data_IF_330128093843
#
_entry.id   IF_330128093843
#
_cell.length_a   1.000
_cell.length_b   1.000
_cell.length_c   1.000
_cell.angle_alpha   90.00
_cell.angle_beta   90.00
_cell.angle_gamma   90.00
#
_symmetry.space_group_name_H-M   'P 1'
#
loop_
_entity.id
_entity.type
_entity.pdbx_description
1 polymer ?
#
# COMPACT_ATOMS: atom_id res chain seq x y z
N UNK A 1 -56.85 -28.12 -7.86
CA UNK A 1 -56.85 -26.54 -7.80
C UNK A 1 -55.65 -26.37 -6.63
N UNK A 2 -54.63 -27.41 -6.25
CA UNK A 2 -53.83 -27.33 -5.30
C UNK A 2 -52.16 -27.55 -5.59
N UNK A 3 -51.89 -28.23 -6.79
CA UNK A 3 -50.79 -28.14 -7.27
C UNK A 3 -49.71 -27.85 -8.23
N UNK A 4 -50.71 -26.60 -8.97
CA UNK A 4 -50.05 -25.61 -10.16
C UNK A 4 -49.64 -24.46 -9.51
N UNK A 5 -49.38 -23.99 -8.56
CA UNK A 5 -49.06 -23.28 -7.63
C UNK A 5 -47.41 -23.41 -7.40
N UNK A 6 -47.17 -24.70 -7.27
CA UNK A 6 -45.90 -25.15 -6.81
C UNK A 6 -45.02 -25.29 -7.87
N UNK A 7 -45.66 -25.97 -9.09
CA UNK A 7 -44.77 -26.10 -10.44
C UNK A 7 -44.68 -23.82 -10.76
N UNK A 8 -45.09 -23.33 -10.91
CA UNK A 8 -45.05 -21.75 -11.43
C UNK A 8 -44.04 -21.27 -10.61
N UNK A 9 -43.71 -21.30 -9.34
CA UNK A 9 -42.69 -20.68 -8.68
C UNK A 9 -41.31 -21.75 -8.31
N UNK A 10 -41.26 -22.91 -8.63
CA UNK A 10 -40.17 -23.69 -9.09
C UNK A 10 -39.89 -23.44 -10.38
N UNK A 11 -40.84 -22.95 -11.31
CA UNK A 11 -39.36 -22.50 -12.97
C UNK A 11 -39.43 -21.34 -13.01
N UNK A 12 -40.22 -20.16 -12.01
CA UNK A 12 -39.58 -18.65 -11.95
C UNK A 12 -38.41 -18.59 -11.26
N UNK A 13 -38.41 -19.44 -10.40
CA UNK A 13 -36.75 -19.71 -9.01
C UNK A 13 -35.93 -19.86 -10.58
N UNK A 14 -35.90 -20.84 -11.17
CA UNK A 14 -35.09 -21.74 -12.14
C UNK A 14 -34.94 -20.48 -13.44
N UNK A 15 -35.78 -19.70 -13.96
CA UNK A 15 -35.42 -19.09 -14.78
C UNK A 15 -34.82 -17.42 -14.33
N UNK A 16 -34.95 -17.44 -12.74
CA UNK A 16 -34.50 -15.90 -12.42
C UNK A 16 -32.75 -16.83 -11.56
N UNK A 17 -32.87 -18.07 -11.38
CA UNK A 17 -31.51 -18.62 -11.01
C UNK A 17 -30.58 -18.64 -12.90
N UNK A 18 -30.92 -19.22 -13.75
CA UNK A 18 -30.03 -18.99 -15.35
C UNK A 18 -29.85 -17.15 -15.46
N UNK A 19 -30.93 -16.33 -14.70
CA UNK A 19 -30.08 -14.87 -15.30
C UNK A 19 -29.27 -14.69 -14.88
N UNK A 20 -28.61 -15.04 -13.67
CA UNK A 20 -27.11 -15.11 -12.76
C UNK A 20 -26.05 -15.63 -13.45
N UNK A 21 -26.22 -16.56 -14.54
CA UNK A 21 -25.48 -17.04 -15.51
C UNK A 21 -25.12 -15.91 -16.26
N UNK A 22 -24.99 -14.65 -16.33
CA UNK A 22 -23.87 -14.27 -17.14
C UNK A 22 -22.57 -14.86 -17.06
N UNK A 23 -21.64 -15.84 -17.74
CA UNK A 23 -21.03 -15.83 -18.37
C UNK A 23 -20.36 -14.47 -17.78
N UNK A 24 -19.37 -14.91 -16.53
CA UNK A 24 -18.00 -14.47 -16.66
C UNK A 24 -17.18 -15.37 -17.34
N UNK A 25 -17.18 -15.21 -18.53
CA UNK A 25 -15.73 -15.34 -19.48
C UNK A 25 -14.75 -14.21 -18.18
N UNK A 26 -13.90 -15.12 -18.16
CA UNK A 26 -12.33 -14.46 -17.57
C UNK A 26 -12.24 -13.55 -18.96
N UNK A 27 -12.42 -12.08 -18.84
CA UNK A 27 -11.72 -11.34 -19.72
C UNK A 27 -9.97 -12.15 -19.35
N UNK A 28 -9.66 -13.22 -20.25
CA UNK A 28 -8.30 -13.54 -20.33
C UNK A 28 -7.95 -11.91 -20.87
N UNK A 29 -7.58 -11.35 -20.42
CA UNK A 29 -6.61 -9.65 -20.87
C UNK A 29 -5.47 -10.89 -20.26
N UNK A 30 -5.15 -10.99 -21.63
CA UNK A 30 -3.46 -11.60 -21.81
C UNK A 30 -3.00 -10.36 -21.08
N UNK A 31 -2.80 -10.36 -19.61
CA UNK A 31 -1.66 -9.82 -18.41
C UNK A 31 -0.40 -10.53 -18.95
N UNK A 32 0.32 -9.58 -20.30
CA UNK A 32 1.83 -9.75 -19.69
C UNK A 32 1.97 -9.84 -18.95
N UNK A 33 2.93 -11.39 -18.33
CA UNK A 33 3.64 -11.94 -17.10
C UNK A 33 4.12 -10.56 -16.67
N UNK A 34 4.12 -10.12 -15.52
CA UNK A 34 4.72 -8.68 -15.40
C UNK A 34 6.22 -9.00 -15.65
N UNK A 35 7.38 -8.31 -15.73
CA UNK A 35 8.60 -8.61 -15.96
C UNK A 35 9.34 -9.13 -15.11
N UNK A 36 10.01 -10.05 -15.13
CA UNK A 36 10.71 -10.50 -13.61
C UNK A 36 11.71 -9.42 -13.17
N UNK A 37 12.17 -8.65 -13.91
CA UNK A 37 13.10 -7.47 -13.47
C UNK A 37 12.50 -6.52 -12.38
N UNK A 38 11.70 -6.10 -12.16
CA UNK A 38 10.43 -5.65 -11.78
C UNK A 38 9.94 -5.94 -10.15
N UNK A 39 10.82 -7.61 -10.02
CA UNK A 39 10.83 -8.18 -8.69
C UNK A 39 12.04 -8.49 -8.10
N UNK A 40 12.26 -8.77 -6.97
CA UNK A 40 13.38 -9.47 -6.19
C UNK A 40 13.08 -9.77 -4.83
N UNK A 41 13.88 -11.04 -5.02
CA UNK A 41 13.90 -11.72 -3.02
C UNK A 41 15.23 -11.34 -2.33
N UNK A 42 15.41 -11.76 -1.68
CA UNK A 42 16.48 -11.33 -0.98
C UNK A 42 16.26 -12.26 0.42
N UNK A 43 17.22 -13.63 0.63
CA UNK A 43 16.95 -13.94 1.89
C UNK A 43 17.95 -13.61 2.94
N UNK A 44 17.56 -14.04 4.34
CA UNK A 44 18.30 -13.51 5.15
C UNK A 44 19.18 -14.99 5.34
N UNK A 45 20.17 -14.69 6.57
CA UNK A 45 20.88 -15.75 7.06
C UNK A 45 20.86 -15.91 8.37
N UNK A 46 20.32 -15.24 9.11
CA UNK A 46 19.76 -15.23 10.70
C UNK A 46 19.91 -16.87 11.17
N UNK A 47 19.64 -17.64 10.38
CA UNK A 47 19.40 -19.32 10.89
C UNK A 47 20.94 -20.09 10.54
N UNK A 48 21.70 -19.46 9.52
CA UNK A 48 22.93 -20.22 9.10
C UNK A 48 24.37 -19.53 9.43
N UNK A 49 23.85 -18.43 10.14
CA UNK A 49 25.02 -17.08 10.67
C UNK A 49 26.12 -18.32 11.66
N UNK A 50 27.36 -18.00 11.88
CA UNK A 50 28.19 -18.70 12.39
C UNK A 50 28.34 -18.21 13.24
N UNK A 51 27.81 -17.33 14.26
CA UNK A 51 28.47 -16.56 15.32
C UNK A 51 27.35 -17.31 16.26
N UNK A 52 28.50 -18.40 16.95
CA UNK A 52 27.73 -19.07 18.19
C UNK A 52 26.74 -18.54 19.25
N UNK A 53 26.89 -17.34 19.85
CA UNK A 53 26.30 -16.65 20.71
C UNK A 53 24.70 -16.53 20.66
N UNK A 54 24.41 -16.99 19.88
CA UNK A 54 22.71 -16.55 19.83
C UNK A 54 21.59 -17.65 19.67
N UNK A 55 21.12 -18.17 21.34
CA UNK A 55 20.13 -19.45 21.46
C UNK A 55 18.81 -19.05 21.03
N UNK A 56 18.27 -19.51 19.80
CA UNK A 56 16.99 -19.65 19.82
C UNK A 56 17.06 -20.39 18.47
N UNK A 57 15.95 -21.71 18.47
CA UNK A 57 15.72 -22.19 17.05
C UNK A 57 15.15 -20.94 16.03
N UNK A 58 15.88 -20.70 14.82
CA UNK A 58 15.82 -19.56 14.30
C UNK A 58 15.70 -19.47 12.72
N UNK A 59 14.37 -18.90 12.30
CA UNK A 59 14.53 -19.13 10.59
C UNK A 59 14.80 -17.77 10.05
N UNK A 60 14.93 -17.65 9.35
CA UNK A 60 15.77 -16.32 8.42
C UNK A 60 14.42 -15.64 7.49
N UNK A 61 14.48 -14.59 8.15
CA UNK A 61 13.35 -13.43 7.24
C UNK A 61 13.68 -13.26 5.58
N UNK A 62 12.78 -13.73 4.79
CA UNK A 62 13.23 -13.86 3.16
C UNK A 62 12.50 -12.04 2.82
N UNK A 63 12.93 -11.36 2.53
CA UNK A 63 12.45 -10.33 1.91
C UNK A 63 12.16 -10.21 0.37
N UNK A 64 10.45 -10.32 -0.47
CA UNK A 64 10.31 -10.00 -1.23
C UNK A 64 9.68 -8.40 -1.82
N UNK A 65 10.30 -8.16 -2.78
CA UNK A 65 9.97 -6.44 -2.96
C UNK A 65 9.85 -6.47 -4.90
N UNK A 66 9.18 -5.45 -5.23
CA UNK A 66 8.82 -4.65 -6.49
C UNK A 66 9.62 -3.61 -6.96
N UNK A 67 10.09 -3.14 -7.51
CA UNK A 67 10.39 -1.86 -8.43
C UNK A 67 9.84 -0.11 -7.72
N UNK A 68 8.42 -0.97 -7.50
CA UNK A 68 7.35 0.03 -7.10
C UNK A 68 7.21 0.74 -5.96
N UNK A 69 7.71 -0.10 -4.45
CA UNK A 69 7.73 0.18 -3.22
C UNK A 69 7.06 -0.95 -2.32
N UNK A 70 6.08 -1.57 -3.31
CA UNK A 70 5.57 -2.84 -2.47
C UNK A 70 6.52 -3.89 -1.96
N UNK A 71 6.22 -4.00 -0.65
CA UNK A 71 6.79 -5.65 -0.15
C UNK A 71 6.49 -7.26 -0.23
N UNK A 72 6.48 -7.00 -1.86
CA UNK A 72 5.96 -7.97 -3.05
C UNK A 72 6.28 -8.28 -3.93
N UNK A 73 7.06 -9.82 -4.06
CA UNK A 73 7.55 -10.27 -5.22
C UNK A 73 6.75 -11.52 -5.93
N UNK A 74 5.85 -10.99 -7.03
CA UNK A 74 4.78 -11.36 -7.62
C UNK A 74 5.10 -12.81 -8.41
N UNK A 75 6.67 -12.62 -8.77
CA UNK A 75 7.39 -13.97 -9.85
C UNK A 75 7.71 -15.17 -8.70
N UNK A 76 7.97 -14.40 -7.18
CA UNK A 76 8.46 -15.52 -6.59
C UNK A 76 7.58 -16.38 -4.92
N UNK A 77 6.21 -15.18 -5.28
CA UNK A 77 5.73 -15.16 -4.05
C UNK A 77 5.81 -14.71 -2.95
N UNK A 78 6.71 -14.25 -2.59
CA UNK A 78 7.49 -13.92 -1.13
C UNK A 78 7.05 -12.27 -0.93
N UNK A 79 6.42 -11.95 0.62
CA UNK A 79 6.36 -10.39 0.99
C UNK A 79 7.13 -10.21 2.12
N UNK A 80 6.95 -10.87 3.03
CA UNK A 80 7.79 -10.74 4.27
C UNK A 80 8.07 -11.75 5.07
N UNK A 81 8.37 -12.93 4.65
CA UNK A 81 8.43 -14.70 4.61
C UNK A 81 9.19 -14.66 6.00
N UNK A 82 8.75 -15.23 7.28
CA UNK A 82 9.17 -15.39 8.33
C UNK A 82 8.71 -17.26 8.64
N UNK A 83 10.09 -18.09 8.72
CA UNK A 83 9.17 -19.60 8.91
C UNK A 83 8.27 -20.36 7.90
N UNK A 84 7.07 -20.35 8.56
CA UNK A 84 5.73 -20.50 8.22
C UNK A 84 4.67 -19.75 7.93
N UNK A 85 5.33 -18.30 7.88
CA UNK A 85 4.14 -17.30 7.36
C UNK A 85 4.71 -16.12 6.58
N UNK A 86 3.86 -15.49 6.06
CA UNK A 86 3.94 -14.23 5.04
C UNK A 86 3.05 -13.27 5.44
N UNK A 87 3.02 -12.31 5.69
CA UNK A 87 1.59 -11.02 6.33
C UNK A 87 1.25 -10.64 4.80
N UNK A 88 1.89 -10.32 3.95
CA UNK A 88 1.43 -9.90 2.55
C UNK A 88 1.83 -10.57 1.48
N UNK A 89 2.56 -12.06 1.54
CA UNK A 89 2.28 -13.05 0.34
C UNK A 89 1.48 -14.09 1.03
N UNK A 90 0.83 -14.78 1.43
CA UNK A 90 0.54 -16.16 2.26
C UNK A 90 0.34 -16.92 1.12
N UNK A 91 0.78 -18.29 0.98
CA UNK A 91 1.52 -18.86 2.45
C UNK A 91 3.19 -18.58 2.19
N UNK A 92 4.17 -18.48 3.31
CA UNK A 92 5.27 -18.88 2.93
C UNK A 92 5.53 -19.96 2.29
N UNK A 93 6.71 -19.48 1.45
CA UNK A 93 7.19 -20.56 0.26
C UNK A 93 6.54 -20.03 -1.39
N UNK A 94 7.01 -20.49 -2.30
CA UNK A 94 6.77 -19.97 -3.50
C UNK A 94 4.93 -20.32 -3.81
N UNK A 95 4.22 -20.63 -3.07
CA UNK A 95 2.99 -21.05 -3.21
C UNK A 95 1.63 -20.44 -3.48
N UNK A 96 0.64 -20.26 -3.50
CA UNK A 96 -0.66 -19.23 -3.04
C UNK A 96 -1.42 -20.57 -2.38
N UNK A 97 -2.37 -19.60 -1.77
CA UNK A 97 -3.37 -20.41 -1.13
C UNK A 97 -4.99 -19.74 -1.51
N UNK A 98 -5.91 -20.78 -1.33
CA UNK A 98 -7.50 -20.44 -2.02
C UNK A 98 -7.94 -19.13 -0.54
N UNK A 99 -7.70 -19.39 0.35
CA UNK A 99 -7.86 -18.24 1.88
C UNK A 99 -7.63 -17.24 1.60
N UNK A 100 -6.77 -17.19 0.82
CA UNK A 100 -6.02 -15.78 0.47
C UNK A 100 -5.41 -15.09 -0.66
N UNK A 101 -6.03 -15.59 -1.89
CA UNK A 101 -5.88 -15.19 -3.18
C UNK A 101 -4.95 -14.16 -3.33
N UNK A 102 -4.06 -14.24 -4.32
CA UNK A 102 -2.89 -13.13 -5.15
C UNK A 102 -3.53 -11.69 -4.72
N UNK A 103 -5.29 -11.54 -5.57
CA UNK A 103 -6.08 -10.25 -5.49
C UNK A 103 -6.02 -10.00 -4.51
N UNK A 104 -6.14 -10.20 -2.65
CA UNK A 104 -5.72 -9.55 -1.70
C UNK A 104 -5.04 -9.46 -1.35
N UNK A 105 -3.58 -9.57 -2.37
CA UNK A 105 -2.24 -9.33 -1.11
C UNK A 105 -2.45 -7.61 -1.64
N UNK A 106 -2.71 -7.12 -0.46
CA UNK A 106 -2.70 -5.63 -0.43
C UNK A 106 -1.55 -4.76 0.74
N UNK A 107 -0.96 -4.50 0.04
CA UNK A 107 0.33 -3.93 0.72
C UNK A 107 1.29 -2.99 -0.43
N UNK A 108 1.80 -1.57 0.41
CA UNK A 108 2.46 -0.52 -0.29
C UNK A 108 1.95 1.05 0.22
N UNK A 109 1.89 1.68 -0.78
CA UNK A 109 1.64 3.09 -0.19
C UNK A 109 1.17 4.11 -1.13
N UNK A 110 0.08 5.01 -0.85
CA UNK A 110 -0.23 5.97 -1.04
C UNK A 110 0.42 7.79 -0.68
N UNK A 111 0.18 8.27 -1.96
CA UNK A 111 0.63 10.04 -1.86
C UNK A 111 -0.48 10.63 -2.61
N UNK A 112 -0.90 11.70 -1.71
CA UNK A 112 -2.06 12.66 -2.51
C UNK A 112 -1.28 14.18 -2.01
N UNK A 113 -1.06 14.72 -3.51
CA UNK A 113 -0.47 15.91 -3.76
C UNK A 113 -1.86 17.10 -4.15
N UNK A 114 -1.33 18.08 -3.55
CA UNK A 114 -2.35 18.96 -3.59
C UNK A 114 -1.14 20.40 -3.73
N UNK A 115 -1.58 20.94 -4.66
CA UNK A 115 -0.54 22.21 -5.35
C UNK A 115 -1.10 23.69 -5.57
N UNK A 116 -0.85 24.92 -5.78
CA UNK A 116 -1.25 25.96 -7.04
C UNK A 116 -0.43 25.88 -8.14
N UNK A 117 -1.54 25.75 -9.32
CA UNK A 117 -0.41 26.21 -10.39
C UNK A 117 -0.96 26.81 -10.92
N UNK A 118 0.24 27.61 -11.84
CA UNK A 118 -0.28 29.73 -12.00
C UNK A 118 -1.42 29.68 -13.14
N UNK A 119 -1.54 28.81 -13.24
CA UNK A 119 -2.72 29.10 -14.76
C UNK A 119 -4.08 28.59 -13.85
N UNK A 120 -3.92 27.33 -13.56
CA UNK A 120 -4.67 26.27 -13.94
C UNK A 120 -5.70 26.26 -12.33
N UNK A 121 -4.99 26.90 -11.26
CA UNK A 121 -5.93 27.16 -9.99
C UNK A 121 -4.75 26.00 -9.22
N UNK A 122 -5.68 25.64 -7.96
CA UNK A 122 -5.57 24.71 -6.97
C UNK A 122 -5.51 23.08 -8.37
N UNK A 123 -5.19 22.48 -7.74
CA UNK A 123 -4.56 20.91 -8.42
C UNK A 123 -4.57 19.95 -7.37
N UNK A 124 -4.64 18.79 -7.48
CA UNK A 124 -4.87 17.70 -6.61
C UNK A 124 -4.41 16.39 -7.61
N UNK A 125 -3.22 15.84 -7.21
CA UNK A 125 -3.05 14.35 -8.13
C UNK A 125 -2.29 13.40 -6.60
N UNK A 126 -3.14 12.40 -7.21
CA UNK A 126 -2.70 11.42 -6.28
C UNK A 126 -2.27 9.70 -6.89
N UNK A 127 -1.40 9.02 -6.44
CA UNK A 127 -0.96 8.06 -6.71
C UNK A 127 -0.62 7.27 -5.71
N UNK A 128 -1.08 5.83 -5.81
CA UNK A 128 -0.44 4.03 -4.95
C UNK A 128 -0.25 3.09 -6.24
N UNK A 129 0.97 2.67 -4.75
CA UNK A 129 1.25 1.65 -5.76
C UNK A 129 0.68 0.44 -4.69
N UNK A 130 -0.45 -0.28 -4.76
CA UNK A 130 -0.47 -1.27 -4.01
C UNK A 130 -0.62 -2.19 -4.88
N UNK A 131 -0.08 -3.69 -3.99
CA UNK A 131 -0.01 -4.52 -5.68
C UNK A 131 -1.11 -4.77 -5.95
N UNK A 132 -2.50 -4.81 -5.29
CA UNK A 132 -4.00 -5.34 -5.61
C UNK A 132 -4.66 -4.17 -5.61
N UNK A 133 -5.95 -4.07 -6.25
CA UNK A 133 -7.04 -3.18 -5.82
C UNK A 133 -8.13 -4.02 -6.18
N UNK A 134 -7.59 -5.76 -5.29
CA UNK A 134 -9.05 -6.81 -4.59
C UNK A 134 -10.00 -7.55 -6.15
N UNK A 135 -9.96 -6.49 -7.26
CA UNK A 135 -10.22 -6.84 -8.52
C UNK A 135 -9.38 -7.66 -9.32
N UNK A 136 -8.37 -6.93 -9.42
CA UNK A 136 -6.79 -7.56 -10.31
C UNK A 136 -5.42 -7.10 -9.77
N UNK A 137 -4.46 -7.74 -9.47
CA UNK A 137 -3.07 -7.08 -8.98
C UNK A 137 -2.12 -7.53 -10.04
N UNK A 138 -1.14 -7.02 -9.94
CA UNK A 138 -0.01 -6.74 -10.41
C UNK A 138 0.37 -5.57 -11.80
N UNK A 139 0.48 -5.80 -12.30
CA UNK A 139 0.46 -5.09 -13.44
C UNK A 139 1.73 -3.62 -13.50
N UNK A 140 1.53 -2.71 -14.78
CA UNK A 140 2.14 -1.69 -14.82
C UNK A 140 1.28 0.02 -14.13
N UNK A 141 1.68 0.68 -13.91
CA UNK A 141 0.53 2.08 -13.80
C UNK A 141 -0.33 2.12 -14.81
N UNK A 142 -1.29 2.51 -14.21
CA UNK A 142 -2.98 2.57 -14.62
C UNK A 142 -2.88 4.07 -14.37
N UNK A 143 -3.43 4.80 -15.15
CA UNK A 143 -3.98 6.07 -15.02
C UNK A 143 -5.36 6.06 -15.10
N UNK A 144 -6.14 6.58 -13.81
CA UNK A 144 -7.47 6.84 -13.93
C UNK A 144 -7.43 8.14 -14.51
N UNK A 145 -8.38 8.28 -15.80
CA UNK A 145 -8.64 9.70 -16.96
C UNK A 145 -10.09 9.50 -17.83
N UNK A 146 -10.73 10.41 -17.02
CA UNK A 146 -12.01 10.30 -17.56
C UNK A 146 -12.19 11.39 -18.22
N UNK A 147 -13.33 12.04 -19.04
CA UNK A 147 -13.57 13.00 -19.52
C UNK A 147 -13.55 14.37 -18.56
N UNK A 148 -13.07 15.26 -18.35
CA UNK A 148 -13.23 16.65 -17.45
C UNK A 148 -13.35 15.88 -16.00
N UNK A 149 -12.02 14.87 -15.68
CA UNK A 149 -12.36 14.22 -14.35
C UNK A 149 -13.62 12.93 -13.71
N UNK A 150 -14.65 13.29 -14.76
CA UNK A 150 -15.68 12.28 -15.05
C UNK A 150 -16.10 11.50 -15.94
N UNK A 151 -17.10 10.25 -14.85
CA UNK A 151 -17.61 9.30 -15.37
C UNK A 151 -19.21 9.06 -15.23
N UNK A 152 -20.29 8.86 -15.84
CA UNK A 152 -21.07 8.37 -15.25
C UNK A 152 -21.41 7.23 -14.76
N UNK A 153 -20.28 6.45 -14.72
CA UNK A 153 -20.68 5.45 -14.14
C UNK A 153 -19.64 4.93 -12.91
N UNK A 154 -18.50 5.72 -12.85
CA UNK A 154 -17.22 5.84 -11.82
C UNK A 154 -17.48 7.00 -10.87
N UNK A 155 -18.18 8.03 -11.26
CA UNK A 155 -17.80 9.40 -10.77
C UNK A 155 -16.87 10.20 -10.58
N UNK A 156 -16.20 10.99 -10.13
CA UNK A 156 -15.12 11.60 -9.93
C UNK A 156 -13.90 10.41 -9.56
N UNK A 157 -12.98 11.22 -10.83
CA UNK A 157 -11.72 9.78 -10.29
C UNK A 157 -11.24 9.58 -9.49
N UNK A 158 -11.11 8.56 -8.58
CA UNK A 158 -10.27 8.11 -7.14
C UNK A 158 -9.83 6.28 -7.42
N UNK A 159 -8.61 5.80 -6.68
CA UNK A 159 -8.32 4.61 -7.00
C UNK A 159 -8.87 4.01 -6.91
N UNK A 160 -10.67 3.35 -6.59
CA UNK A 160 -11.59 2.01 -6.99
C UNK A 160 -11.40 2.21 -8.10
N UNK A 161 -11.35 2.96 -9.43
CA UNK A 161 -11.80 3.27 -10.20
C UNK A 161 -11.13 2.54 -11.49
N UNK A 162 -11.15 2.03 -12.46
CA UNK A 162 -10.64 0.93 -13.67
C UNK A 162 -10.12 2.31 -13.95
N UNK A 163 -8.61 2.34 -15.06
CA UNK A 163 -8.56 3.45 -15.82
C UNK A 163 -7.27 2.16 -17.42
N UNK A 164 -6.67 3.29 -17.54
CA UNK A 164 -5.96 2.66 -18.94
C UNK A 164 -4.21 2.81 -18.95
N UNK A 165 -3.62 1.66 -18.84
CA UNK A 165 -2.04 1.22 -18.93
C UNK A 165 -1.43 2.62 -19.75
N UNK A 166 -0.13 3.12 -18.73
CA UNK A 166 0.67 4.47 -19.05
C UNK A 166 1.16 3.76 -20.09
N UNK A 167 1.66 4.29 -21.49
CA UNK A 167 2.38 4.07 -22.29
C UNK A 167 1.72 2.83 -23.32
N UNK A 168 0.51 2.67 -23.43
CA UNK A 168 -0.31 1.62 -23.87
C UNK A 168 -0.24 2.37 -25.41
N UNK A 169 -0.36 1.29 -26.49
CA UNK A 169 -0.38 1.93 -28.01
C UNK A 169 -2.53 1.98 -28.14
N UNK A 170 -3.16 1.69 -27.00
CA UNK A 170 -4.23 1.66 -27.43
C UNK A 170 -4.99 2.32 -26.04
N UNK A 171 -4.56 3.15 -25.33
CA UNK A 171 -4.79 4.38 -24.23
C UNK A 171 -5.85 4.51 -24.59
N UNK A 172 -6.58 4.97 -23.69
CA UNK A 172 -8.10 5.38 -23.67
C UNK A 172 -9.34 4.39 -24.24
N UNK A 173 -9.28 3.60 -24.60
CA UNK A 173 -9.89 1.75 -25.21
C UNK A 173 -10.49 0.88 -24.32
N UNK A 174 -9.16 0.78 -23.41
CA UNK A 174 -9.60 -0.65 -22.73
C UNK A 174 -9.24 -0.46 -21.26
N UNK A 175 -9.89 -0.16 -20.25
CA UNK A 175 -10.66 -0.06 -18.88
C UNK A 175 -9.63 -1.67 -18.34
N UNK A 176 -8.81 -0.67 -17.46
CA UNK A 176 -8.04 -2.10 -16.59
C UNK A 176 -7.83 -1.52 -15.16
N UNK A 177 -7.84 -2.83 -14.74
CA UNK A 177 -7.84 -3.00 -12.93
C UNK A 177 -6.79 -3.25 -12.35
N UNK A 178 -5.55 -3.05 -11.47
CA UNK A 178 -4.65 -3.61 -10.43
C UNK A 178 -4.02 -2.23 -9.49
N UNK A 179 -3.42 -2.28 -8.37
CA UNK A 179 -2.99 -1.22 -7.51
C UNK A 179 -2.25 -0.53 -7.48
N UNK A 180 -1.49 -0.21 -8.66
CA UNK A 180 -0.86 1.00 -9.28
C UNK A 180 -1.32 1.77 -9.95
N UNK A 181 -2.19 2.39 -9.08
CA UNK A 181 -3.09 3.69 -9.58
C UNK A 181 -2.79 4.98 -9.78
N UNK A 182 -3.29 6.34 -10.76
CA UNK A 182 -2.80 7.11 -10.35
C UNK A 182 -4.23 8.09 -11.11
N UNK A 183 -4.40 9.55 -10.67
CA UNK A 183 -5.21 10.70 -11.88
C UNK A 183 -4.33 11.38 -12.63
N UNK A 184 -2.69 11.08 -12.21
CA UNK A 184 -1.67 11.69 -13.17
C UNK A 184 -0.74 10.82 -14.06
N UNK A 185 0.48 10.89 -14.12
CA UNK A 185 1.32 10.13 -14.78
C UNK A 185 2.60 9.42 -13.89
N UNK A 186 2.69 8.57 -13.48
CA UNK A 186 3.61 7.83 -12.83
C UNK A 186 4.58 7.14 -13.33
N UNK A 187 6.04 7.11 -13.81
CA UNK A 187 7.30 6.35 -13.83
C UNK A 187 8.06 5.81 -12.89
N UNK A 188 8.43 4.68 -12.93
CA UNK A 188 9.07 4.07 -11.96
C UNK A 188 10.16 3.09 -12.59
N UNK A 189 11.45 3.34 -11.94
CA UNK A 189 13.01 3.08 -12.43
C UNK A 189 12.95 1.96 -12.55
N UNK A 190 13.63 1.01 -12.92
CA UNK A 190 14.35 -0.68 -12.71
C UNK A 190 14.85 -0.34 -10.89
N UNK A 191 14.72 -1.38 -10.00
CA UNK A 191 15.81 -1.54 -9.25
C UNK A 191 16.92 -1.19 -8.90
N UNK A 192 17.38 -0.22 -8.01
CA UNK A 192 19.19 0.07 -7.83
C UNK A 192 19.71 -0.76 -7.15
N UNK A 193 20.72 -1.76 -7.20
CA UNK A 193 20.70 -2.60 -5.93
C UNK A 193 22.32 -1.49 -5.48
N UNK A 194 21.95 -0.84 -4.34
CA UNK A 194 23.64 -0.16 -3.72
C UNK A 194 24.40 -0.78 -3.20
N UNK A 195 24.06 -1.90 -2.42
CA UNK A 195 25.15 -2.93 -1.92
C UNK A 195 24.31 -4.62 -1.42
N UNK A 196 24.92 -5.27 -2.06
CA UNK A 196 24.28 -6.69 -1.21
C UNK A 196 25.88 -7.68 -0.90
N UNK A 197 26.11 -7.71 0.17
CA UNK A 197 26.97 -8.49 0.85
C UNK A 197 26.35 -9.32 1.76
N UNK A 198 27.18 -10.58 2.28
CA UNK A 198 26.46 -11.46 3.00
C UNK A 198 26.09 -11.30 4.33
N UNK A 199 25.52 -9.92 4.91
CA UNK A 199 25.01 -10.08 5.82
C UNK A 199 23.68 -8.62 5.38
N UNK A 200 24.31 -7.83 4.87
CA UNK A 200 23.34 -6.19 4.20
C UNK A 200 23.29 -6.64 3.01
N UNK A 201 21.43 -6.13 3.05
CA UNK A 201 21.22 -5.95 1.07
C UNK A 201 20.80 -4.10 1.54
N UNK A 202 21.21 -3.63 0.37
CA UNK A 202 20.76 -1.73 0.02
C UNK A 202 20.05 -2.03 -1.50
N UNK A 203 18.83 -1.60 -1.90
CA UNK A 203 18.21 -1.02 -3.05
C UNK A 203 17.29 0.07 -2.76
N UNK A 204 17.93 1.00 -4.33
CA UNK A 204 16.91 2.18 -4.16
C UNK A 204 15.97 1.83 -5.38
N UNK A 205 14.58 2.32 -4.98
CA UNK A 205 13.50 2.71 -5.80
C UNK A 205 13.50 3.61 -6.14
N UNK A 206 12.66 4.09 -7.10
CA UNK A 206 12.44 5.24 -7.56
C UNK A 206 11.37 5.57 -8.66
N UNK A 207 10.22 6.46 -8.20
CA UNK A 207 9.12 6.64 -8.76
C UNK A 207 9.11 8.14 -8.95
N UNK A 208 9.01 8.45 -10.14
CA UNK A 208 8.12 10.20 -10.48
C UNK A 208 7.12 10.31 -11.11
N UNK A 209 6.24 11.61 -10.03
CA UNK A 209 4.68 11.50 -10.59
C UNK A 209 4.71 12.77 -11.08
N UNK A 210 3.71 13.21 -12.12
CA UNK A 210 3.52 13.99 -12.52
C UNK A 210 1.99 14.44 -12.86
N UNK A 211 1.61 15.86 -12.77
CA UNK A 211 -0.05 16.32 -12.96
C UNK A 211 0.24 15.99 -14.62
N UNK A 212 -0.70 15.54 -15.05
CA UNK A 212 -0.83 15.28 -16.51
C UNK A 212 -2.05 16.31 -16.83
N UNK A 213 -2.12 16.70 -18.04
CA UNK A 213 -2.92 18.06 -17.93
C UNK A 213 -4.24 17.80 -19.05
N UNK A 214 -3.68 16.23 -20.03
CA UNK A 214 -4.73 16.08 -20.94
C UNK A 214 -5.72 15.21 -20.89
N UNK A 215 -6.72 15.16 -21.22
CA UNK A 215 -7.83 14.23 -20.80
C UNK A 215 -8.02 13.17 -22.02
N UNK A 216 -7.86 11.63 -21.71
CA UNK A 216 -8.11 11.00 -22.49
C UNK A 216 -6.83 10.46 -23.63
N UNK A 217 -5.90 10.79 -23.19
CA UNK A 217 -4.55 11.31 -24.04
C UNK A 217 -3.16 10.14 -23.12
N UNK A 218 -2.29 9.80 -24.34
CA UNK A 218 -1.50 9.27 -23.48
C UNK A 218 -0.26 10.45 -23.81
N UNK A 219 -0.35 11.20 -23.92
CA UNK A 219 0.50 12.17 -24.79
C UNK A 219 1.43 13.18 -23.63
N UNK A 220 2.41 12.65 -23.36
CA UNK A 220 3.22 13.46 -22.34
C UNK A 220 4.06 14.76 -22.32
N UNK A 221 3.67 15.23 -23.19
CA UNK A 221 4.72 17.10 -23.58
C UNK A 221 4.35 17.40 -22.41
N UNK A 222 2.99 17.62 -21.54
CA UNK A 222 2.66 18.48 -21.00
C UNK A 222 2.85 18.04 -19.65
N UNK A 223 3.26 17.19 -19.56
CA UNK A 223 3.35 16.55 -18.13
C UNK A 223 4.15 17.16 -17.37
N UNK A 224 4.06 17.38 -16.15
CA UNK A 224 4.33 18.62 -14.82
C UNK A 224 4.95 17.67 -14.22
N UNK A 225 6.50 17.47 -13.70
CA UNK A 225 7.57 16.87 -12.69
C UNK A 225 6.72 17.90 -11.06
N UNK A 226 6.00 16.79 -10.44
CA UNK A 226 5.34 17.55 -9.26
C UNK A 226 6.55 16.82 -8.13
N UNK A 227 6.60 15.24 -7.75
CA UNK A 227 7.65 14.45 -6.66
C UNK A 227 8.05 13.63 -6.87
N UNK A 228 9.19 13.12 -6.73
CA UNK A 228 10.20 11.77 -6.68
C UNK A 228 10.23 11.37 -5.63
N UNK A 229 9.62 10.21 -6.06
CA UNK A 229 9.39 9.68 -4.13
C UNK A 229 10.76 8.28 -4.40
N UNK A 230 11.52 8.21 -3.57
CA UNK A 230 12.95 7.51 -3.25
C UNK A 230 12.44 6.88 -2.11
N UNK A 231 12.67 5.23 -2.13
CA UNK A 231 12.53 4.37 -1.10
C UNK A 231 13.72 3.30 -1.33
N UNK A 232 14.74 3.90 -0.24
CA UNK A 232 15.71 3.07 -0.01
C UNK A 232 15.51 1.72 1.01
N UNK A 233 15.47 0.61 0.09
CA UNK A 233 15.55 -0.61 1.10
C UNK A 233 16.57 -1.03 1.94
N UNK A 234 16.88 -0.86 3.22
CA UNK A 234 17.88 -1.90 3.94
C UNK A 234 17.62 -2.89 4.98
N UNK A 235 17.82 -3.70 4.43
CA UNK A 235 17.82 -5.57 5.15
C UNK A 235 18.98 -6.20 5.65
N UNK A 236 19.15 -6.04 6.94
CA UNK A 236 20.21 -6.55 7.53
C UNK A 236 19.87 -8.21 7.89
N UNK A 237 20.42 -9.06 7.16
CA UNK A 237 20.27 -10.30 6.45
C UNK A 237 20.18 -11.36 7.83
N UNK A 238 21.21 -11.10 9.24
CA UNK A 238 21.28 -11.37 10.24
C UNK A 238 20.11 -10.24 11.49
N UNK A 239 18.93 -10.38 10.86
CA UNK A 239 18.10 -10.01 11.93
C UNK A 239 17.14 -10.19 11.37
N UNK A 240 15.56 -9.98 12.04
CA UNK A 240 14.09 -10.38 11.59
C UNK A 240 13.38 -8.42 11.23
N UNK A 241 14.33 -7.86 10.52
CA UNK A 241 13.80 -6.03 10.38
C UNK A 241 14.27 -6.12 9.06
N UNK A 242 13.51 -5.28 8.24
CA UNK A 242 13.98 -4.42 7.18
C UNK A 242 13.43 -2.97 7.43
N UNK A 243 14.39 -2.50 7.04
CA UNK A 243 14.20 -0.81 7.10
C UNK A 243 13.61 0.18 6.02
N UNK A 244 12.65 0.92 5.63
CA UNK A 244 12.58 1.39 4.53
C UNK A 244 12.76 3.34 4.55
N UNK A 245 13.80 3.66 4.16
CA UNK A 245 13.63 5.30 4.12
C UNK A 245 12.89 5.85 2.81
N UNK A 246 11.83 6.29 3.31
CA UNK A 246 11.06 6.85 2.27
C UNK A 246 10.87 8.18 2.41
N UNK A 247 11.73 8.62 1.28
CA UNK A 247 12.42 9.81 0.72
C UNK A 247 11.29 10.74 -0.24
N UNK A 248 10.70 11.80 -0.29
CA UNK A 248 9.63 12.59 -1.27
C UNK A 248 10.61 13.91 -1.42
N UNK A 249 10.60 14.43 -2.89
CA UNK A 249 11.53 15.06 -2.96
C UNK A 249 10.66 16.31 -4.06
N UNK A 250 10.08 17.61 -3.71
CA UNK A 250 9.83 18.09 -5.26
C UNK A 250 10.11 18.25 -5.84
N UNK A 251 9.57 18.21 -6.97
CA UNK A 251 10.70 18.49 -8.48
C UNK A 251 9.74 19.58 -9.01
N UNK A 252 8.40 20.06 -8.81
CA UNK A 252 7.72 21.28 -9.09
C UNK A 252 8.25 23.04 -9.37
N UNK A 253 8.19 23.17 -10.05
CA UNK A 253 9.18 24.24 -10.53
C UNK A 253 8.55 25.70 -10.32
N UNK A 254 9.11 26.30 -9.93
CA UNK A 254 8.27 27.78 -9.69
C UNK A 254 7.52 28.49 -10.58
N UNK A 255 8.11 28.25 -11.78
CA UNK A 255 6.89 28.73 -13.03
C UNK A 255 5.84 28.01 -13.54
N UNK A 256 5.70 26.85 -12.82
CA UNK A 256 4.34 25.98 -13.34
C UNK A 256 3.58 25.99 -11.74
N UNK A 257 3.79 26.11 -10.63
CA UNK A 257 3.48 26.06 -9.13
C UNK A 257 4.12 26.16 -8.58
N UNK A 258 3.26 26.77 -7.14
CA UNK A 258 3.70 26.73 -5.40
C UNK A 258 2.93 26.16 -4.65
N UNK A 259 3.13 26.33 -3.02
CA UNK A 259 2.42 25.72 -2.78
C UNK A 259 1.97 24.25 -2.46
N UNK A 260 2.90 22.99 -2.28
CA UNK A 260 2.50 22.01 -2.28
C UNK A 260 2.46 21.14 -0.86
N UNK A 261 1.70 20.57 -0.36
CA UNK A 261 0.72 20.12 0.75
C UNK A 261 0.82 18.58 0.13
N UNK A 262 1.23 17.41 0.68
CA UNK A 262 1.63 16.31 0.31
C UNK A 262 1.30 15.44 1.78
N UNK A 263 0.27 14.74 1.54
CA UNK A 263 0.13 13.56 2.75
C UNK A 263 0.54 12.07 2.24
N UNK A 264 1.01 11.41 2.56
CA UNK A 264 1.73 10.16 2.61
C UNK A 264 1.79 9.16 3.02
N UNK A 265 1.62 8.54 2.45
CA UNK A 265 1.16 6.77 3.74
C UNK A 265 1.71 5.94 3.34
N UNK A 266 2.44 4.60 4.26
CA UNK A 266 2.18 3.24 3.99
C UNK A 266 1.45 2.42 4.70
N UNK A 267 0.62 1.24 3.95
CA UNK A 267 -0.69 0.47 4.26
C UNK A 267 -0.45 -0.79 3.09
N UNK A 268 -1.32 -1.33 4.25
CA UNK A 268 -1.39 -2.61 4.08
C UNK A 268 -2.42 -3.76 4.88
N UNK A 269 -2.61 -4.66 4.44
CA UNK A 269 -3.09 -5.81 4.46
C UNK A 269 -2.02 -6.50 5.75
N UNK A 270 -2.34 -7.48 6.79
CA UNK A 270 -1.47 -8.33 7.26
C UNK A 270 -2.24 -9.69 7.74
N UNK A 271 -2.40 -10.40 6.31
CA UNK A 271 -2.38 -11.88 6.85
C UNK A 271 -1.41 -12.33 7.20
N UNK A 272 -1.14 -12.37 9.13
CA UNK A 272 -0.69 -13.10 9.57
C UNK A 272 -0.78 -14.40 9.94
N UNK A 273 -0.18 -15.91 9.31
CA UNK A 273 -1.12 -16.56 9.92
C UNK A 273 -0.62 -18.06 8.77
N UNK A 274 -1.13 -19.18 8.80
CA UNK A 274 -1.89 -20.43 8.05
C UNK A 274 -2.57 -20.77 7.82
N UNK A 275 -3.15 -21.60 6.70
CA UNK A 275 -4.64 -22.24 6.22
C UNK A 275 -5.08 -22.96 7.66
N UNK A 276 -4.08 -23.32 8.05
CA UNK A 276 -4.49 -24.23 9.73
C UNK A 276 -4.53 -23.50 10.80
N UNK A 277 -3.81 -22.57 10.82
CA UNK A 277 -4.14 -21.37 12.13
C UNK A 277 -5.12 -20.23 11.69
N UNK A 278 -5.51 -19.83 10.34
CA UNK A 278 -6.06 -19.01 10.46
C UNK A 278 -5.36 -17.80 10.61
N UNK A 279 -5.73 -16.52 9.79
CA UNK A 279 -4.91 -15.23 9.45
C UNK A 279 -4.79 -14.01 10.42
N UNK A 280 -6.42 -14.40 10.79
CA UNK A 280 -6.80 -13.16 12.01
C UNK A 280 -6.14 -13.25 12.98
N UNK A 281 -6.03 -11.67 13.49
CA UNK A 281 -4.84 -11.38 14.46
C UNK A 281 -5.56 -10.54 15.48
N UNK A 282 -4.61 -10.27 16.86
CA UNK A 282 -5.18 -9.20 17.81
C UNK A 282 -4.50 -8.29 17.37
N UNK A 283 -5.32 -6.70 16.97
CA UNK A 283 -3.92 -5.67 16.50
C UNK A 283 -4.42 -4.67 17.34
N UNK A 284 -3.00 -3.33 17.39
CA UNK A 284 -2.78 -2.47 17.81
C UNK A 284 -2.31 -1.57 17.71
N UNK A 285 -2.52 -0.03 17.57
CA UNK A 285 -1.51 0.97 16.98
C UNK A 285 -0.85 1.63 17.91
N UNK A 286 0.19 1.84 18.48
CA UNK A 286 0.57 2.17 19.56
C UNK A 286 1.11 4.04 18.83
N UNK A 287 0.66 4.89 19.16
CA UNK A 287 0.05 6.23 18.45
C UNK A 287 0.38 7.29 19.00
N UNK A 288 1.40 8.55 18.67
CA UNK A 288 1.81 9.58 19.24
C UNK A 288 0.67 10.71 19.69
N UNK A 289 -0.44 10.90 18.36
CA UNK A 289 -1.57 11.51 18.41
C UNK A 289 -2.54 11.04 19.36
N UNK A 290 -3.94 11.79 18.97
CA UNK A 290 -4.95 11.17 19.44
C UNK A 290 -6.05 11.83 18.45
N UNK A 291 -7.09 11.03 18.42
CA UNK A 291 -7.66 11.32 17.23
C UNK A 291 -9.37 10.47 17.22
N UNK A 292 -10.37 10.43 16.31
CA UNK A 292 -10.97 9.65 16.71
C UNK A 292 -11.22 8.42 17.00
N UNK A 293 -11.61 8.05 17.99
CA UNK A 293 -11.22 6.07 18.22
C UNK A 293 -9.49 6.04 18.91
N UNK A 294 -9.23 7.26 18.61
CA UNK A 294 -7.73 6.96 19.61
C UNK A 294 -7.67 8.48 20.64
N UNK A 295 -7.77 7.83 21.99
CA UNK A 295 -8.02 8.86 23.23
C UNK A 295 -6.84 9.01 24.07
N UNK A 296 -5.62 8.58 23.87
CA UNK A 296 -4.50 8.26 24.51
C UNK A 296 -3.19 8.01 23.30
N UNK A 297 -2.12 8.94 23.99
CA UNK A 297 -1.20 9.08 23.30
C UNK A 297 -0.35 8.01 23.76
N UNK A 298 0.46 7.13 23.12
CA UNK A 298 0.69 5.76 23.17
C UNK A 298 2.02 5.46 22.57
N UNK A 299 2.66 6.57 21.72
CA UNK A 299 3.88 6.71 20.87
C UNK A 299 5.46 6.42 21.71
N UNK A 300 6.51 5.50 21.37
CA UNK A 300 7.25 5.15 21.95
C UNK A 300 8.31 6.35 21.80
N UNK A 301 9.41 6.49 22.59
CA UNK A 301 10.49 7.13 22.72
C UNK A 301 11.42 7.10 21.80
N UNK A 302 12.08 7.47 21.36
CA UNK A 302 12.60 7.85 20.20
C UNK A 302 14.46 8.94 20.67
N UNK A 303 15.33 8.51 20.16
CA UNK A 303 16.42 9.52 20.60
C UNK A 303 16.40 10.18 18.60
N UNK A 304 15.83 10.16 18.25
CA UNK A 304 15.43 10.71 16.42
C UNK A 304 15.03 11.56 16.59
N UNK A 305 15.29 13.01 16.56
CA UNK A 305 13.94 14.25 16.91
C UNK A 305 14.35 15.19 15.53
N UNK A 306 13.66 16.45 15.59
CA UNK A 306 13.81 17.86 14.56
C UNK A 306 15.25 18.07 14.04
N UNK A 307 16.49 17.45 14.89
CA UNK A 307 17.65 17.67 14.21
C UNK A 307 18.51 16.90 13.15
N UNK A 308 17.39 15.32 12.79
CA UNK A 308 17.36 14.31 12.05
C UNK A 308 17.03 14.39 10.14
N UNK A 309 15.72 15.52 10.80
CA UNK A 309 14.99 15.75 9.62
C UNK A 309 14.79 17.14 9.29
N UNK A 310 14.72 17.65 8.50
CA UNK A 310 15.24 19.22 8.06
C UNK A 310 13.38 19.53 8.40
N UNK A 311 12.53 18.50 7.58
CA UNK A 311 11.11 18.88 7.10
C UNK A 311 9.92 18.48 8.36
N UNK A 312 9.00 19.31 8.96
CA UNK A 312 8.02 18.74 9.83
C UNK A 312 7.15 18.56 9.44
N UNK A 313 6.02 17.47 9.51
CA UNK A 313 4.51 17.62 9.16
C UNK A 313 3.99 19.00 9.46
N UNK A 314 2.89 19.01 9.28
CA UNK A 314 2.03 19.97 9.51
C UNK A 314 1.69 20.45 10.69
N UNK A 315 1.14 21.42 11.26
CA UNK A 315 0.69 21.50 12.37
C UNK A 315 -1.06 20.70 12.42
N UNK A 316 -1.41 20.55 13.29
CA UNK A 316 -2.94 19.70 13.13
C UNK A 316 -4.05 20.43 13.30
N UNK A 317 -4.71 20.00 11.87
CA UNK A 317 -6.33 21.17 11.10
C UNK A 317 -7.44 20.06 10.72
N UNK A 318 -7.89 20.66 10.19
CA UNK A 318 -9.15 19.66 9.24
C UNK A 318 -8.18 18.48 8.05
N UNK A 319 -7.43 18.32 8.14
CA UNK A 319 -6.37 17.57 7.46
C UNK A 319 -5.66 16.80 7.71
N UNK A 320 -5.45 16.83 9.55
CA UNK A 320 -4.34 15.60 10.02
C UNK A 320 -4.79 16.05 11.56
N UNK A 321 -5.07 14.49 12.01
CA UNK A 321 -5.03 14.90 13.38
C UNK A 321 -4.10 15.07 14.50
N UNK A 322 -2.72 14.79 13.87
CA UNK A 322 -1.34 15.14 15.26
C UNK A 322 -0.18 15.30 14.46
N UNK A 323 0.72 16.41 14.93
CA UNK A 323 1.87 17.35 14.27
C UNK A 323 2.53 18.41 15.34
N UNK A 324 2.81 18.89 14.73
CA UNK A 324 4.09 19.08 13.95
C UNK A 324 5.00 17.99 14.17
N UNK A 325 5.28 17.20 13.42
CA UNK A 325 6.21 15.68 14.04
C UNK A 325 7.99 15.80 12.59
N UNK A 326 8.67 15.14 13.23
CA UNK A 326 9.42 15.27 14.45
C UNK A 326 9.23 15.81 15.19
N UNK A 327 8.87 16.10 16.81
CA UNK A 327 8.83 16.95 17.79
C UNK A 327 10.47 17.20 17.55
N UNK A 328 10.08 18.78 18.31
CA UNK A 328 11.74 19.55 18.48
C UNK A 328 12.26 19.37 19.98
N UNK A 329 11.69 18.34 20.97
CA UNK A 329 12.67 18.02 22.28
C UNK A 329 13.08 17.03 21.82
N UNK A 330 13.59 16.81 23.20
CA UNK A 330 15.27 15.46 23.32
C UNK A 330 13.89 14.54 23.04
N UNK A 331 12.85 14.41 23.19
CA UNK A 331 11.68 13.00 23.70
C UNK A 331 10.48 13.43 22.51
N UNK A 332 11.14 13.10 21.13
CA UNK A 332 10.60 12.71 19.81
C UNK A 332 10.17 11.40 19.88
N UNK A 333 8.99 10.97 19.23
CA UNK A 333 8.23 9.54 19.26
C UNK A 333 8.40 8.98 17.84
N UNK A 334 8.13 7.91 17.74
CA UNK A 334 7.92 7.21 16.44
C UNK A 334 6.92 6.15 17.20
N UNK A 335 5.95 5.72 16.31
CA UNK A 335 4.58 5.21 16.56
C UNK A 335 4.88 3.09 16.01
N UNK A 336 3.71 2.76 16.10
CA UNK A 336 3.96 0.63 16.17
C UNK A 336 2.65 0.07 15.88
N UNK A 337 2.24 -0.29 14.76
CA UNK A 337 1.51 -1.22 14.21
C UNK A 337 1.81 -2.57 14.56
N UNK A 338 1.20 -3.42 15.54
CA UNK A 338 1.30 -4.58 15.86
C UNK A 338 0.16 -5.21 15.46
N UNK A 339 0.45 -6.76 15.17
CA UNK A 339 -0.16 -7.67 14.86
C UNK A 339 -0.27 -9.18 15.27
N UNK A 340 -0.69 -9.46 16.27
CA UNK A 340 -0.36 -11.20 16.61
C UNK A 340 -1.29 -12.42 16.92
N UNK A 341 -0.76 -12.93 15.86
CA UNK A 341 -1.47 -14.10 15.81
C UNK A 341 -1.52 -15.46 16.79
N UNK A 342 -1.97 -15.38 18.06
CA UNK A 342 -1.82 -16.50 19.08
C UNK A 342 -1.69 -18.43 18.29
N UNK A 343 -3.02 -18.47 17.18
CA UNK A 343 -2.83 -19.96 17.17
C UNK A 343 -1.56 -20.29 16.21
N UNK A 344 -0.80 -19.29 14.98
CA UNK A 344 0.29 -19.65 14.85
C UNK A 344 1.21 -19.31 15.47
N UNK A 345 1.68 -18.45 16.48
CA UNK A 345 2.64 -18.55 17.07
C UNK A 345 3.69 -17.05 16.42
N UNK A 346 2.96 -16.26 15.87
CA UNK A 346 3.69 -15.28 15.32
C UNK A 346 3.49 -13.76 15.65
N UNK A 347 4.18 -12.52 15.58
CA UNK A 347 4.31 -11.59 16.05
C UNK A 347 4.52 -10.63 14.52
N UNK A 348 3.99 -9.82 13.75
CA UNK A 348 4.30 -8.89 12.81
C UNK A 348 4.50 -7.85 13.52
N UNK A 349 5.38 -6.29 13.01
CA UNK A 349 5.08 -5.05 13.79
C UNK A 349 5.60 -4.07 12.10
N UNK A 350 4.94 -3.04 12.13
CA UNK A 350 5.67 -1.45 11.32
C UNK A 350 6.17 -0.70 12.80
N UNK A 351 7.40 0.31 12.23
CA UNK A 351 7.42 1.03 13.21
C UNK A 351 7.43 2.14 12.52
N UNK A 352 7.10 3.68 12.62
CA UNK A 352 6.97 4.41 11.80
C UNK A 352 7.55 5.38 12.56
N UNK A 353 8.84 6.47 11.97
CA UNK A 353 9.37 7.67 12.08
C UNK A 353 9.28 8.58 11.11
N UNK A 354 8.96 9.89 11.33
CA UNK A 354 8.66 10.34 13.08
C UNK A 354 7.44 9.90 13.03
N UNK A 355 6.63 10.40 14.15
CA UNK A 355 4.87 10.03 15.30
C UNK A 355 4.74 10.21 13.28
N UNK A 356 3.70 9.26 13.24
CA UNK A 356 2.40 9.69 12.33
C UNK A 356 1.18 11.00 12.28
N UNK A 357 1.06 11.38 11.56
CA UNK A 357 0.07 12.54 11.53
C UNK A 357 -0.86 12.11 11.44
N UNK A 358 -1.47 10.92 10.84
CA UNK A 358 -2.96 10.08 11.12
C UNK A 358 -2.39 8.39 10.65
N UNK A 359 -3.22 7.83 11.11
CA UNK A 359 -3.02 6.68 11.06
C UNK A 359 -4.41 5.61 11.41
N UNK A 360 -4.50 4.06 10.96
CA UNK A 360 -5.67 3.33 11.42
C UNK A 360 -5.03 2.06 11.53
N UNK A 361 -5.42 1.37 12.32
CA UNK A 361 -4.97 -0.36 12.47
C UNK A 361 -6.38 -1.27 11.74
N UNK A 362 -7.35 -0.36 11.31
CA UNK A 362 -8.99 -0.76 10.63
C UNK A 362 -9.04 0.17 9.91
N UNK A 363 -8.10 -0.17 8.42
CA UNK A 363 -8.16 1.09 7.42
C UNK A 363 -8.76 1.04 5.72
N UNK A 364 -9.25 -0.46 6.30
CA UNK A 364 -9.99 -0.58 4.77
C UNK A 364 -10.86 -0.04 4.27
N UNK A 365 -12.27 0.71 5.00
CA UNK A 365 -12.62 2.00 3.89
C UNK A 365 -11.80 3.11 3.85
N UNK A 366 -10.60 3.12 4.16
CA UNK A 366 -9.71 4.43 3.62
C UNK A 366 -8.63 3.99 2.83
N UNK A 367 -8.86 2.34 2.36
CA UNK A 367 -7.39 2.23 1.33
C UNK A 367 -7.22 2.78 0.40
N UNK A 368 -7.86 3.68 -0.04
CA UNK A 368 -7.76 4.68 -1.53
C UNK A 368 -7.50 5.78 -1.12
N UNK A 369 -7.38 6.16 0.02
CA UNK A 369 -7.14 7.89 0.17
C UNK A 369 -6.92 8.28 1.35
N UNK A 370 -6.01 9.45 1.11
CA UNK A 370 -5.62 10.01 2.78
C UNK A 370 -6.88 10.47 4.02
N UNK A 371 -6.29 9.90 4.94
CA UNK A 371 -7.06 10.35 5.98
C UNK A 371 -7.16 12.11 6.40
N UNK A 372 -8.13 12.10 6.91
CA UNK A 372 -8.48 13.38 7.58
C UNK A 372 -8.45 13.77 8.95
N UNK A 373 -8.06 14.45 9.93
CA UNK A 373 -8.21 15.09 10.86
C UNK A 373 -9.58 14.09 11.52
N UNK A 374 -10.99 14.10 11.06
CA UNK A 374 -12.49 13.60 11.29
C UNK A 374 -12.47 12.31 10.67
N UNK A 375 -11.81 11.59 10.34
CA UNK A 375 -12.08 10.48 10.21
C UNK A 375 -11.34 9.38 11.39
N UNK A 376 -11.98 8.07 11.60
CA UNK A 376 -11.86 7.15 12.31
C UNK A 376 -10.37 7.00 12.66
N UNK A 377 -9.44 6.92 13.28
CA UNK A 377 -8.08 7.11 13.98
C UNK A 377 -8.00 5.11 14.66
N UNK A 378 -8.69 4.56 14.20
CA UNK A 378 -8.56 2.64 15.26
C UNK A 378 -7.29 2.34 15.40
N UNK A 379 -7.26 2.20 16.65
CA UNK A 379 -6.13 1.80 16.98
C UNK A 379 -6.24 0.04 17.59
N UNK A 380 -7.31 -0.10 17.46
CA UNK A 380 -7.82 -1.51 17.83
C UNK A 380 -9.16 -1.96 16.49
N UNK A 381 -9.49 -3.01 16.15
CA UNK A 381 -10.23 -3.27 15.32
C UNK A 381 -11.89 -2.63 16.10
N UNK A 382 -12.33 -2.31 14.73
CA UNK A 382 -13.27 -1.54 15.25
C UNK A 382 -14.80 -2.19 15.43
N UNK A 383 -14.85 -3.86 14.96
CA UNK A 383 -15.41 -5.09 15.01
C UNK A 383 -15.43 -6.00 16.36
N UNK A 384 -14.81 -7.05 15.74
CA UNK A 384 -14.49 -8.23 17.04
C UNK A 384 -13.19 -8.76 16.68
N UNK A 385 -12.68 -8.78 17.42
CA UNK A 385 -10.90 -9.32 17.35
C UNK A 385 -11.41 -10.87 17.70
N UNK A 386 -10.53 -11.62 17.06
CA UNK A 386 -9.51 -10.97 15.91
C UNK A 386 -10.01 -10.94 14.71
N UNK A 387 -9.39 -10.27 13.99
CA UNK A 387 -10.04 -9.79 12.59
C UNK A 387 -8.16 -9.94 11.70
N UNK A 388 -8.55 -9.65 10.34
CA UNK A 388 -7.18 -9.30 9.41
C UNK A 388 -7.06 -7.93 9.63
N UNK A 389 -6.05 -7.20 10.10
CA UNK A 389 -6.12 -5.94 10.11
C UNK A 389 -5.33 -5.18 8.77
N UNK A 390 -5.93 -3.75 8.41
CA UNK A 390 -5.22 -3.25 7.39
C UNK A 390 -4.44 -1.97 8.10
N UNK A 391 -3.47 -2.04 8.22
CA UNK A 391 -2.82 -0.57 8.54
C UNK A 391 -2.49 0.69 7.77
N UNK A 392 -2.63 1.76 8.16
CA UNK A 392 -2.37 3.04 7.70
C UNK A 392 -2.04 3.71 8.26
N UNK A 393 -0.06 4.34 7.55
CA UNK A 393 0.42 4.93 8.84
C UNK A 393 0.82 6.47 7.96
N UNK A 394 0.00 7.64 7.93
CA UNK A 394 0.48 8.32 7.23
C UNK A 394 1.29 9.60 7.73
N UNK A 395 2.01 10.85 7.07
CA UNK A 395 2.75 12.15 7.14
C UNK A 395 2.28 12.95 6.44
#
# INVERSE_FOLDING_TARGET
MKNYKKIGSIISVIIIASAFLITLMPIQVTATTDPNDWYTSVEGVLDSDYYWLYPFEKNSLTLGFSKFGELINSTGNVGLEYGSVDPFAPPAGSGTTSSVPKVMWVQGWLINITYQHVTKGTRNVWACALFSDTTNYGGDWIRVDFQNDYSATYGWEDPLDPGYYIGASDYGTTLVYGGRKTNGTAVTQPIKMLYNGPRRFVALLNTTIYDHLVYLSDDTETDLPLVRILITIIFDKVKKTVILLKDIKSLLHEKYGQYMDIQFSDRGEVDLGTEAAGYSSYAHFYTQGTGQNDTLAEGLSTVYNSSWELVRTLSPDSMTAAGPYPQTTTYATYDVAQAVNPTAGYVWFAAFWPSLSDWSIDGWDHAYESLEASDPHYIDDSGTEPAIPFYIGEW
#
